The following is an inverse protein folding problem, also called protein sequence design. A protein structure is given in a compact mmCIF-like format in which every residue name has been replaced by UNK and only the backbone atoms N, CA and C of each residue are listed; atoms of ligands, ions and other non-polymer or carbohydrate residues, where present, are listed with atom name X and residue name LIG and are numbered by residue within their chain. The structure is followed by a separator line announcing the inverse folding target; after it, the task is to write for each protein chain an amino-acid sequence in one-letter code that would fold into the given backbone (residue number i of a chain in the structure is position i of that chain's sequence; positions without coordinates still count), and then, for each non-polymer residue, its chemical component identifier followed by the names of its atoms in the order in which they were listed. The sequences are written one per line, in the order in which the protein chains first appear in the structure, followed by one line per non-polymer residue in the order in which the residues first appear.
data_IF_840565235217
#
_entry.id   IF_840565235217
#
_cell.length_a   1.000
_cell.length_b   1.000
_cell.length_c   1.000
_cell.angle_alpha   90.00
_cell.angle_beta   90.00
_cell.angle_gamma   90.00
#
_symmetry.space_group_name_H-M   'P 1'
#
loop_
_entity.id
_entity.type
_entity.pdbx_description
1 polymer ?
#
# COMPACT_ATOMS: atom_id res chain seq x y z
N UNK A 1 -2.77 -3.24 -19.44
CA UNK A 1 -2.36 -1.85 -18.68
C UNK A 1 -2.34 -0.70 -18.13
N UNK A 2 -3.86 -0.12 -18.67
CA UNK A 2 -3.81 1.54 -18.68
C UNK A 2 -4.79 0.81 -16.99
N UNK A 3 -5.54 0.05 -17.22
CA UNK A 3 -6.47 0.21 -15.73
C UNK A 3 -5.67 -0.80 -14.83
N UNK A 4 -4.75 -1.56 -15.05
CA UNK A 4 -4.02 -1.92 -13.98
C UNK A 4 -3.27 -0.94 -13.14
N UNK A 5 -2.79 0.71 -14.17
CA UNK A 5 -2.02 1.82 -13.61
C UNK A 5 -2.86 2.32 -12.94
N UNK A 6 -4.35 2.62 -13.32
CA UNK A 6 -5.34 3.57 -12.21
C UNK A 6 -5.29 2.64 -10.78
N UNK A 7 -5.58 1.56 -10.77
CA UNK A 7 -5.36 0.58 -9.45
C UNK A 7 -3.94 0.65 -8.63
N UNK A 8 -3.00 0.50 -9.33
CA UNK A 8 -1.32 1.12 -8.90
C UNK A 8 -1.52 2.18 -8.10
N UNK A 9 -1.62 3.34 -9.25
CA UNK A 9 -1.43 4.76 -8.65
C UNK A 9 -2.43 5.19 -7.32
N UNK A 10 -3.60 4.42 -7.42
CA UNK A 10 -4.45 4.85 -6.15
C UNK A 10 -3.82 3.76 -4.80
N UNK A 11 -3.36 2.12 -5.17
CA UNK A 11 -3.00 2.01 -4.26
C UNK A 11 -1.59 2.24 -3.48
N UNK A 12 -1.03 3.15 -4.48
CA UNK A 12 0.43 4.27 -3.71
C UNK A 12 -0.30 5.36 -2.95
N UNK A 13 -0.84 5.98 -3.52
CA UNK A 13 -1.75 6.86 -2.76
C UNK A 13 -2.56 6.63 -1.60
N UNK A 14 -3.39 5.93 -1.73
CA UNK A 14 -3.68 5.27 -0.45
C UNK A 14 -2.04 4.68 0.49
N UNK A 15 -1.41 4.41 -0.05
CA UNK A 15 -0.26 4.10 1.10
C UNK A 15 0.49 5.37 1.74
N UNK A 16 0.95 5.85 0.37
CA UNK A 16 0.62 7.86 0.98
C UNK A 16 -0.07 8.21 1.98
N UNK A 17 -0.81 8.04 1.84
CA UNK A 17 -2.33 8.29 2.94
C UNK A 17 -1.99 8.03 4.53
N UNK A 18 -1.54 6.69 4.19
CA UNK A 18 -1.49 5.52 5.54
C UNK A 18 -0.19 5.83 5.99
N UNK A 19 1.08 6.43 5.26
CA UNK A 19 2.67 6.59 5.52
C UNK A 19 2.41 7.98 6.55
N UNK A 20 1.50 8.89 5.75
CA UNK A 20 1.25 9.59 6.87
C UNK A 20 0.86 10.01 7.90
N UNK A 21 -0.49 9.11 7.90
CA UNK A 21 -1.13 8.86 9.86
C UNK A 21 0.28 8.01 10.24
N UNK A 22 0.79 7.16 10.08
CA UNK A 22 1.72 6.41 10.70
C UNK A 22 2.86 7.51 11.08
N UNK A 23 3.45 8.59 10.43
CA UNK A 23 4.46 9.17 10.72
C UNK A 23 4.52 10.17 11.57
N UNK A 24 3.06 11.26 11.14
CA UNK A 24 2.65 12.39 11.44
C UNK A 24 1.91 12.50 12.29
N UNK A 25 0.49 11.97 12.30
CA UNK A 25 -0.74 12.10 12.65
C UNK A 25 -0.84 10.74 13.47
N UNK A 26 0.12 10.29 13.98
CA UNK A 26 0.06 8.52 14.26
C UNK A 26 -1.35 8.31 15.42
N UNK A 27 -1.23 9.57 16.33
CA UNK A 27 -2.05 9.73 17.69
C UNK A 27 -3.43 10.29 17.40
N UNK A 28 -3.69 10.94 15.99
CA UNK A 28 -4.64 11.89 15.24
C UNK A 28 -6.17 10.98 15.11
N UNK A 29 -7.26 12.22 15.00
CA UNK A 29 -8.33 11.14 15.23
C UNK A 29 -8.40 10.12 13.82
N UNK A 30 -8.27 10.98 12.93
CA UNK A 30 -8.17 10.01 11.15
C UNK A 30 -7.38 8.33 11.59
N UNK A 31 -5.73 9.18 12.36
CA UNK A 31 -5.00 7.46 12.17
C UNK A 31 -6.30 6.87 13.07
N UNK A 32 -6.76 7.14 14.36
CA UNK A 32 -7.46 6.26 15.43
C UNK A 32 -9.20 5.91 14.35
N UNK A 33 -9.45 6.24 13.80
CA UNK A 33 -10.31 5.41 13.02
C UNK A 33 -10.28 4.60 11.83
N UNK A 34 -9.14 4.79 11.63
CA UNK A 34 -8.29 4.06 10.50
C UNK A 34 -8.03 2.92 11.32
N UNK A 35 -7.05 2.91 12.47
CA UNK A 35 -6.28 2.02 13.01
C UNK A 35 -7.19 1.40 14.40
N UNK A 36 -7.99 2.39 14.65
CA UNK A 36 -8.94 1.88 15.54
C UNK A 36 -8.02 2.56 17.20
N UNK A 37 -8.19 2.11 18.33
CA UNK A 37 -7.77 2.29 19.88
C UNK A 37 -7.89 3.77 19.62
N UNK A 38 -7.30 4.32 21.32
CA UNK A 38 -7.09 5.66 22.00
C UNK A 38 -5.70 6.21 21.45
N UNK A 39 -5.72 7.94 21.47
CA UNK A 39 -4.03 7.97 22.01
C UNK A 39 -3.42 7.44 22.60
N UNK A 40 -3.73 7.39 24.10
CA UNK A 40 -2.92 6.86 25.01
C UNK A 40 -2.86 5.15 24.89
N UNK A 41 -4.00 4.49 24.09
CA UNK A 41 -3.35 2.99 23.53
C UNK A 41 -2.42 3.02 22.22
N UNK A 42 -2.18 3.99 21.78
CA UNK A 42 -1.55 4.33 20.51
C UNK A 42 -0.22 4.63 20.85
N UNK A 43 -0.11 5.56 21.67
CA UNK A 43 1.55 6.67 22.10
C UNK A 43 2.56 5.62 22.34
N UNK A 44 2.45 4.35 22.72
CA UNK A 44 3.48 3.55 23.00
C UNK A 44 3.92 2.82 21.92
N UNK A 45 3.13 2.48 20.59
CA UNK A 45 3.82 2.19 19.45
C UNK A 45 4.32 2.98 18.51
N UNK A 46 4.31 4.42 19.06
CA UNK A 46 4.31 5.65 17.70
C UNK A 46 5.88 5.74 16.94
N UNK A 47 6.83 4.87 17.42
CA UNK A 47 8.30 5.19 16.93
C UNK A 47 8.28 3.81 15.88
N UNK A 48 7.26 2.52 16.72
CA UNK A 48 7.21 1.37 14.93
C UNK A 48 6.20 1.96 13.98
N UNK A 49 5.03 2.73 14.74
CA UNK A 49 4.14 2.93 13.57
C UNK A 49 5.12 4.16 12.60
N UNK A 50 5.93 4.99 13.18
CA UNK A 50 7.21 5.91 12.26
C UNK A 50 7.49 5.20 11.20
N UNK A 51 8.38 3.86 11.39
CA UNK A 51 9.39 2.96 10.96
C UNK A 51 8.35 2.18 9.98
N UNK A 52 7.57 2.21 9.83
CA UNK A 52 6.24 1.61 9.52
C UNK A 52 5.59 2.24 8.20
N UNK A 53 5.55 3.99 8.50
CA UNK A 53 5.02 4.65 7.79
C UNK A 53 6.77 5.14 6.39
N UNK A 54 7.18 4.74 7.18
CA UNK A 54 8.59 4.77 5.92
C UNK A 54 8.74 3.99 5.22
N UNK A 55 8.63 2.83 4.99
CA UNK A 55 8.47 1.79 4.30
C UNK A 55 7.04 1.54 3.14
N UNK A 56 6.06 1.92 4.15
CA UNK A 56 4.51 2.54 3.31
C UNK A 56 5.08 3.75 1.89
N UNK A 57 5.86 4.28 2.35
CA UNK A 57 6.34 5.49 1.61
C UNK A 57 7.19 4.63 0.64
N UNK A 58 8.53 4.38 0.99
CA UNK A 58 8.86 3.71 -0.09
C UNK A 58 8.45 2.56 -1.19
N UNK A 59 7.31 1.87 -0.60
CA UNK A 59 6.32 0.91 -1.72
C UNK A 59 5.75 1.87 -2.25
N UNK A 60 5.08 2.86 -1.96
CA UNK A 60 4.07 4.12 -2.93
C UNK A 60 5.48 4.80 -3.75
N UNK A 61 6.60 5.14 -3.43
CA UNK A 61 7.33 5.37 -4.40
C UNK A 61 8.38 4.90 -5.65
N UNK A 62 8.22 3.23 -5.22
CA UNK A 62 8.39 2.21 -6.13
C UNK A 62 7.36 1.81 -7.22
N UNK A 63 5.95 2.21 -6.82
CA UNK A 63 5.09 2.27 -7.54
C UNK A 63 4.89 3.44 -8.50
N UNK A 64 4.87 4.40 -7.80
CA UNK A 64 4.75 5.74 -8.87
C UNK A 64 5.91 5.73 -9.74
N UNK A 65 6.96 5.07 -9.40
CA UNK A 65 8.84 5.59 -10.30
C UNK A 65 8.24 4.33 -11.27
N UNK A 66 7.97 3.16 -11.00
CA UNK A 66 7.41 2.07 -12.21
C UNK A 66 6.52 2.48 -12.91
N UNK A 67 5.24 3.22 -12.61
CA UNK A 67 4.19 3.61 -13.33
C UNK A 67 5.00 4.47 -14.49
N UNK A 68 5.83 5.86 -13.61
CA UNK A 68 6.67 6.62 -14.77
C UNK A 68 7.45 5.48 -15.81
N UNK A 69 8.44 4.72 -15.58
CA UNK A 69 8.94 3.68 -16.19
C UNK A 69 8.32 3.48 -17.31
N UNK A 70 7.08 2.72 -17.20
CA UNK A 70 6.20 1.82 -17.52
C UNK A 70 5.69 2.55 -18.95
N UNK A 71 5.14 3.83 -18.99
CA UNK A 71 4.70 4.59 -19.72
C UNK A 71 5.49 5.40 -20.64
N UNK A 72 6.88 5.58 -20.27
CA UNK A 72 7.85 6.76 -20.90
C UNK A 72 9.50 6.24 -21.06
N UNK A 73 9.54 4.62 -20.64
CA UNK A 73 10.79 3.94 -20.80
C UNK A 73 10.29 2.74 -21.57
N UNK A 74 10.61 1.76 -20.42
CA UNK A 74 10.40 0.37 -20.51
C UNK A 74 9.39 -0.70 -19.98
N UNK A 75 8.37 -0.80 -20.55
CA UNK A 75 6.89 -1.71 -20.01
C UNK A 75 7.97 -2.82 -18.87
N UNK A 76 9.17 -3.48 -19.73
CA UNK A 76 9.46 -4.67 -17.94
C UNK A 76 9.78 -4.45 -17.34
N UNK A 77 10.53 -3.31 -17.21
CA UNK A 77 10.86 -2.27 -15.68
C UNK A 77 9.90 -1.65 -15.34
N UNK A 78 9.17 -0.82 -15.92
CA UNK A 78 8.10 -0.21 -15.55
C UNK A 78 6.78 -1.27 -14.71
N UNK A 79 6.58 -2.19 -15.06
CA UNK A 79 6.11 -3.48 -14.83
C UNK A 79 6.27 -4.43 -13.59
N UNK A 80 7.47 -4.48 -14.09
CA UNK A 80 8.73 -5.02 -12.38
C UNK A 80 8.43 -4.49 -11.41
N UNK A 81 8.69 -3.13 -11.36
CA UNK A 81 8.42 -1.81 -10.00
C UNK A 81 7.45 -1.79 -9.43
N UNK A 82 6.25 -2.30 -10.46
CA UNK A 82 4.36 -1.80 -10.16
C UNK A 82 4.01 -3.25 -9.73
N UNK A 83 4.61 -4.19 -10.28
CA UNK A 83 4.29 -5.27 -9.67
C UNK A 83 4.77 -5.72 -8.09
N UNK A 84 6.37 -5.45 -7.94
CA UNK A 84 7.04 -5.81 -6.56
C UNK A 84 6.45 -4.79 -5.44
N UNK A 85 5.91 -3.72 -5.58
CA UNK A 85 5.66 -2.69 -5.17
C UNK A 85 3.93 -3.21 -4.56
N UNK A 86 2.99 -3.74 -5.19
CA UNK A 86 1.46 -3.87 -5.58
C UNK A 86 1.71 -5.10 -4.80
N UNK A 87 2.13 -5.80 -5.37
CA UNK A 87 2.53 -7.22 -4.85
C UNK A 87 2.91 -7.61 -3.11
N UNK A 88 3.86 -6.88 -2.59
CA UNK A 88 4.47 -6.45 -1.35
C UNK A 88 3.37 -5.89 -0.52
N UNK A 89 2.59 -4.89 -1.23
CA UNK A 89 1.40 -4.13 -0.27
C UNK A 89 0.41 -5.53 0.23
N UNK A 90 0.12 -6.15 -0.89
CA UNK A 90 -1.04 -7.49 -1.43
C UNK A 90 -0.68 -8.58 -0.05
N UNK A 91 0.83 -9.01 0.25
CA UNK A 91 1.15 -9.90 0.91
C UNK A 91 1.30 -9.55 2.33
N UNK A 92 1.63 -8.05 2.83
CA UNK A 92 1.43 -7.43 4.16
C UNK A 92 0.16 -7.41 4.58
N UNK A 93 -0.90 -7.29 3.58
CA UNK A 93 -2.55 -7.25 4.21
C UNK A 93 -2.81 -8.93 4.18
N UNK A 94 -2.46 -9.45 3.47
CA UNK A 94 -2.77 -11.09 3.68
C UNK A 94 -2.46 -11.45 5.01
N UNK A 95 -0.65 -11.32 5.56
CA UNK A 95 -0.45 -11.32 6.53
C UNK A 95 -0.87 -11.26 7.72
N UNK A 96 -1.63 -9.77 7.68
CA UNK A 96 -2.38 -9.42 8.74
C UNK A 96 -3.55 -10.27 9.05
N UNK A 97 -4.27 -10.05 7.91
CA UNK A 97 -5.46 -11.59 8.35
C UNK A 97 -5.30 -13.13 8.57
N UNK A 98 -4.70 -12.87 8.14
CA UNK A 98 -3.76 -14.56 8.49
C UNK A 98 -2.99 -14.76 10.00
N UNK A 99 -2.80 -13.73 10.18
CA UNK A 99 -2.56 -13.67 11.76
C UNK A 99 -3.34 -13.51 12.56
N UNK A 100 -4.51 -12.39 12.63
CA UNK A 100 -5.28 -12.38 13.17
C UNK A 100 -6.65 -11.89 12.49
N UNK A 101 -7.85 -12.38 12.27
CA UNK A 101 -9.14 -11.96 11.52
C UNK A 101 -10.04 -11.27 12.23
N UNK A 102 -9.68 -10.35 13.29
CA UNK A 102 -10.34 -9.44 13.49
C UNK A 102 -9.45 -7.45 12.68
N UNK A 103 -8.54 -8.42 11.82
CA UNK A 103 -7.95 -7.42 10.53
C UNK A 103 -8.45 -7.48 9.47
N UNK A 104 -9.60 -7.82 9.20
CA UNK A 104 -10.07 -8.64 8.36
C UNK A 104 -10.17 -6.98 6.99
N UNK A 105 -10.76 -6.30 8.03
CA UNK A 105 -11.61 -5.28 7.37
C UNK A 105 -10.15 -4.05 7.41
N UNK A 106 -9.22 -4.06 8.00
CA UNK A 106 -7.74 -3.44 8.06
C UNK A 106 -7.35 -3.69 6.52
N UNK A 107 -7.02 -5.13 6.22
CA UNK A 107 -6.71 -5.94 5.22
C UNK A 107 -7.48 -5.78 3.99
N UNK A 108 -8.61 -5.53 3.97
CA UNK A 108 -9.92 -5.55 2.90
C UNK A 108 -9.13 -3.74 2.63
N UNK A 109 -9.11 -2.77 3.20
CA UNK A 109 -8.80 -1.55 2.57
C UNK A 109 -7.59 -1.17 2.19
N UNK A 110 -6.79 -2.05 2.46
CA UNK A 110 -5.48 -1.72 2.08
C UNK A 110 -5.06 -2.39 0.96
N UNK A 111 -5.33 -3.92 1.05
CA UNK A 111 -4.99 -4.56 -0.16
C UNK A 111 -5.74 -5.14 -1.44
N UNK A 112 -7.12 -4.38 -1.09
CA UNK A 112 -8.12 -4.19 -2.33
C UNK A 112 -7.03 -3.97 -3.56
N UNK A 113 -7.33 -2.42 -3.45
CA UNK A 113 -6.43 -1.94 -4.58
C UNK A 113 -4.97 -2.66 -5.39
N UNK A 114 -3.96 -2.90 -4.25
CA UNK A 114 -3.13 -3.71 -4.78
C UNK A 114 -3.18 -4.86 -5.36
N UNK A 115 -4.77 -5.88 -5.10
CA UNK A 115 -4.73 -6.99 -5.92
C UNK A 115 -5.19 -6.73 -7.30
N UNK A 116 -6.16 -5.72 -7.77
CA UNK A 116 -6.91 -5.23 -8.79
C UNK A 116 -5.89 -4.86 -9.46
N UNK A 117 -5.18 -4.29 -9.05
CA UNK A 117 -3.70 -3.25 -9.69
C UNK A 117 -2.65 -4.93 -10.56
N UNK A 118 -2.75 -5.92 -9.27
CA UNK A 118 -1.53 -7.46 -9.64
C UNK A 118 -1.95 -8.18 -10.64
N UNK A 119 -3.39 -8.16 -10.76
CA UNK A 119 -4.40 -9.05 -11.66
C UNK A 119 -4.54 -8.59 -13.19
N UNK A 120 -5.01 -7.25 -13.08
CA UNK A 120 -4.67 -6.48 -14.34
C UNK A 120 -3.46 -5.93 -14.90
N UNK A 121 -2.50 -5.92 -13.91
CA UNK A 121 -0.72 -5.91 -14.87
C UNK A 121 0.08 -7.45 -15.35
N UNK A 122 -0.54 -8.52 -14.20
CA UNK A 122 -0.41 -9.60 -15.05
C UNK A 122 -0.74 -10.14 -16.36
N UNK A 123 -2.76 -9.76 -16.08
CA UNK A 123 -3.32 -10.04 -17.38
C UNK A 123 -2.88 -9.21 -18.54
N UNK A 124 -2.73 -8.15 -18.30
CA UNK A 124 -2.52 -6.96 -19.36
C UNK A 124 -0.66 -7.36 -19.70
N UNK A 125 0.08 -8.11 -19.05
CA UNK A 125 1.37 -8.65 -19.60
C UNK A 125 1.30 -10.09 -20.75
N UNK A 126 0.27 -10.89 -20.57
CA UNK A 126 -0.16 -11.87 -21.50
C UNK A 126 -0.76 -12.19 -22.02
N UNK A 127 -1.79 -11.03 -22.00
CA UNK A 127 -2.74 -11.02 -23.18
C UNK A 127 -2.31 -9.90 -24.35
#
# INVERSE_FOLDING_TARGET
MIIASVFAFLAAALHVLIAYMEMFAWEGPLARKTFGGTPESARPFAFFAYNQGLYNSFLAIEVFVGLGILFFSSVAVGSALVLAGTASMLCAALGLVLKDNSFATASAKQGSLPLLAVIFMVLGLVL
#
